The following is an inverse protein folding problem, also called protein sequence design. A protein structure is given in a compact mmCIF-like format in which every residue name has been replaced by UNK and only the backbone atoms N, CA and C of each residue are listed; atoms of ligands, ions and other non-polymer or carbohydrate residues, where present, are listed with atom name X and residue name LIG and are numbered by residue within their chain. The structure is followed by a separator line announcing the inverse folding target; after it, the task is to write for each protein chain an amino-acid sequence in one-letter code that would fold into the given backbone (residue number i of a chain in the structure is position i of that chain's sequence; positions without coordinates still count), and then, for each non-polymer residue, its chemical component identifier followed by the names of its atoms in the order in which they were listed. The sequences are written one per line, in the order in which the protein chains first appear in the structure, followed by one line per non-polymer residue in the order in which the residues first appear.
data_IF_091383001941
#
_entry.id   IF_091383001941
#
_cell.length_a   1.000
_cell.length_b   1.000
_cell.length_c   1.000
_cell.angle_alpha   90.00
_cell.angle_beta   90.00
_cell.angle_gamma   90.00
#
_symmetry.space_group_name_H-M   'P 1'
#
loop_
_entity.id
_entity.type
_entity.pdbx_description
1 polymer ?
#
# COMPACT_ATOMS: atom_id res chain seq x y z
N UNK A 1 53.77 -8.86 39.70
CA UNK A 1 54.66 -8.36 38.64
C UNK A 1 53.89 -9.17 36.89
N UNK A 2 52.96 -8.70 36.46
CA UNK A 2 53.00 -8.97 35.30
C UNK A 2 52.22 -7.93 34.56
N UNK A 3 52.71 -7.53 33.57
CA UNK A 3 52.82 -6.90 32.14
C UNK A 3 51.51 -7.24 31.58
N UNK A 4 50.46 -7.13 31.38
CA UNK A 4 49.95 -7.37 29.85
C UNK A 4 49.04 -6.31 29.32
N UNK A 5 49.42 -6.37 27.94
CA UNK A 5 49.41 -5.14 26.97
C UNK A 5 48.05 -4.53 26.25
N UNK A 6 48.49 -3.13 26.31
CA UNK A 6 47.53 -2.68 25.52
C UNK A 6 47.56 -3.16 24.36
N UNK A 7 46.87 -3.42 23.31
CA UNK A 7 46.42 -4.15 21.99
C UNK A 7 45.03 -4.21 21.73
N UNK A 8 44.05 -3.82 22.19
CA UNK A 8 42.83 -3.71 21.99
C UNK A 8 41.79 -2.24 21.89
N UNK A 9 42.61 -1.38 21.41
CA UNK A 9 41.84 -0.08 21.69
C UNK A 9 42.22 0.41 20.10
N UNK A 10 43.18 -0.35 19.42
CA UNK A 10 43.41 0.21 17.61
C UNK A 10 42.37 0.03 16.73
N UNK A 11 41.97 -1.48 16.94
CA UNK A 11 41.07 -1.95 15.93
C UNK A 11 39.67 -1.47 16.08
N UNK A 12 39.01 -1.18 17.01
CA UNK A 12 37.73 -0.34 17.25
C UNK A 12 37.72 0.73 17.04
N UNK A 13 38.89 1.55 16.98
CA UNK A 13 38.83 2.99 16.55
C UNK A 13 38.68 2.78 14.92
N UNK A 14 39.49 1.92 14.19
CA UNK A 14 39.78 1.69 12.91
C UNK A 14 38.17 1.24 12.72
N UNK A 15 37.50 0.40 12.93
CA UNK A 15 35.88 0.36 12.86
C UNK A 15 35.06 1.21 12.46
N UNK A 16 35.02 2.30 13.14
CA UNK A 16 34.37 3.04 13.59
C UNK A 16 34.95 4.86 12.44
N UNK A 17 36.06 4.41 12.31
CA UNK A 17 36.31 5.32 11.20
C UNK A 17 36.16 4.88 9.99
N UNK A 18 35.99 3.62 9.53
CA UNK A 18 35.48 3.26 7.87
C UNK A 18 33.89 3.40 7.26
N UNK A 19 32.41 4.18 8.37
CA UNK A 19 31.38 4.53 8.11
C UNK A 19 31.20 5.81 7.40
N UNK A 20 32.33 6.69 7.42
CA UNK A 20 31.74 7.78 6.92
C UNK A 20 31.86 7.80 5.25
N UNK A 21 31.20 6.98 4.86
CA UNK A 21 31.35 6.91 3.27
C UNK A 21 30.43 8.12 2.55
N UNK A 22 31.14 9.46 2.73
CA UNK A 22 30.18 10.58 1.46
C UNK A 22 30.11 9.63 0.22
N UNK A 23 28.70 9.34 0.25
CA UNK A 23 27.56 9.26 -1.26
C UNK A 23 27.61 10.29 -1.32
N UNK A 24 28.43 10.83 -2.64
CA UNK A 24 28.65 12.36 -3.54
C UNK A 24 27.67 11.68 -4.35
N UNK A 25 26.19 12.44 -4.46
CA UNK A 25 25.64 12.60 -5.35
C UNK A 25 25.81 13.98 -5.75
N UNK A 26 26.26 14.27 -6.93
CA UNK A 26 26.26 15.83 -7.43
C UNK A 26 26.53 17.12 -6.73
N UNK A 27 27.75 17.86 -6.33
CA UNK A 27 28.16 18.91 -5.80
C UNK A 27 26.89 19.61 -4.74
N UNK A 28 25.65 18.92 -4.37
CA UNK A 28 25.20 19.64 -2.64
C UNK A 28 25.64 18.98 -1.67
N UNK A 29 26.50 19.45 -0.56
CA UNK A 29 26.84 19.38 0.43
C UNK A 29 25.67 19.24 1.37
N UNK A 30 24.75 18.52 1.62
CA UNK A 30 23.19 18.46 2.22
C UNK A 30 23.45 17.88 4.05
N UNK A 31 23.59 19.06 4.30
CA UNK A 31 23.65 18.72 5.92
C UNK A 31 22.77 17.87 6.12
N UNK A 32 23.70 16.67 7.28
CA UNK A 32 23.01 15.28 7.46
C UNK A 32 21.84 15.46 8.34
N UNK A 33 21.53 16.62 9.38
CA UNK A 33 20.40 17.44 10.30
C UNK A 33 19.54 17.66 9.54
N UNK A 34 19.50 18.52 8.25
CA UNK A 34 18.49 19.03 7.14
C UNK A 34 17.43 18.16 7.13
N UNK A 35 16.06 18.36 7.06
CA UNK A 35 15.07 17.62 6.14
C UNK A 35 15.55 18.01 4.86
N UNK A 36 15.02 17.05 4.16
CA UNK A 36 14.78 16.54 2.50
C UNK A 36 13.53 17.71 2.08
N UNK A 37 12.69 17.79 2.58
CA UNK A 37 11.42 18.65 2.49
C UNK A 37 11.80 19.87 2.69
N UNK A 38 11.62 20.74 1.95
CA UNK A 38 11.22 22.66 2.21
C UNK A 38 9.99 22.74 3.45
N UNK A 39 10.87 23.95 4.43
CA UNK A 39 9.30 24.49 5.35
C UNK A 39 8.26 24.28 4.74
N UNK A 40 8.28 25.02 2.68
CA UNK A 40 6.75 25.24 2.67
C UNK A 40 5.51 23.73 2.70
N UNK A 41 6.95 22.64 2.00
CA UNK A 41 6.30 21.03 1.81
C UNK A 41 5.67 20.98 2.91
N UNK A 42 6.42 21.33 4.68
CA UNK A 42 5.94 20.72 5.33
C UNK A 42 4.90 20.90 5.45
N UNK A 43 4.44 22.43 5.63
CA UNK A 43 3.63 23.60 5.95
C UNK A 43 2.39 22.53 4.90
N UNK A 44 2.85 22.50 3.73
CA UNK A 44 1.25 22.51 2.69
C UNK A 44 0.98 21.12 3.53
N UNK A 45 2.24 19.68 3.76
CA UNK A 45 1.98 18.46 4.28
C UNK A 45 0.63 18.50 5.53
N UNK A 46 0.92 20.02 6.58
CA UNK A 46 0.44 20.05 7.98
C UNK A 46 -1.21 20.49 7.17
N UNK A 47 -1.19 20.91 6.22
CA UNK A 47 -2.57 21.97 6.03
C UNK A 47 -3.43 20.35 5.29
N UNK A 48 -2.69 19.39 4.31
CA UNK A 48 -3.54 18.47 3.76
C UNK A 48 -4.14 17.54 5.04
N UNK A 49 -3.31 17.06 5.93
CA UNK A 49 -3.24 16.45 7.29
C UNK A 49 -4.56 16.86 7.94
N UNK A 50 -4.81 18.12 8.04
CA UNK A 50 -6.01 18.96 8.70
C UNK A 50 -6.65 18.93 7.70
N UNK A 51 -6.79 19.00 6.81
CA UNK A 51 -8.17 19.23 5.57
C UNK A 51 -8.64 17.27 5.84
N UNK A 52 -8.15 16.36 5.89
CA UNK A 52 -8.56 15.41 6.34
C UNK A 52 -9.09 14.84 7.02
N UNK A 53 -8.18 15.61 8.59
CA UNK A 53 -9.22 15.10 9.30
C UNK A 53 -10.46 15.82 9.67
N UNK A 54 -10.99 17.33 9.20
CA UNK A 54 -11.73 17.59 8.83
C UNK A 54 -13.16 16.98 8.27
N UNK A 55 -12.82 16.71 7.13
CA UNK A 55 -13.51 15.99 6.22
C UNK A 55 -14.45 14.51 6.74
N UNK A 56 -13.47 14.10 7.72
CA UNK A 56 -13.89 12.97 8.35
C UNK A 56 -15.04 13.25 9.96
N UNK A 57 -14.47 14.46 10.49
CA UNK A 57 -14.99 14.69 11.29
C UNK A 57 -16.41 15.31 10.98
N UNK A 58 -16.59 16.20 9.95
CA UNK A 58 -17.98 17.09 8.93
C UNK A 58 -18.57 15.41 8.82
N UNK A 59 -18.31 13.77 9.02
CA UNK A 59 -19.34 13.14 8.25
C UNK A 59 -19.18 11.67 9.37
N UNK A 60 -18.66 12.22 10.70
CA UNK A 60 -18.85 11.59 11.52
C UNK A 60 -18.46 10.41 11.47
N UNK A 61 -17.32 10.40 10.91
CA UNK A 61 -16.23 8.94 10.74
C UNK A 61 -14.84 9.58 12.16
N UNK A 62 -15.01 8.73 13.23
CA UNK A 62 -14.07 8.15 13.82
C UNK A 62 -12.28 8.32 13.66
N UNK A 63 -12.11 9.03 14.39
CA UNK A 63 -10.37 8.81 14.12
C UNK A 63 -9.86 7.94 14.93
N UNK A 64 -9.11 6.59 14.80
CA UNK A 64 -9.01 5.61 15.82
C UNK A 64 -7.31 5.20 15.66
N UNK A 65 -6.57 5.14 16.58
CA UNK A 65 -5.23 4.98 16.58
C UNK A 65 -5.45 3.24 17.06
N UNK A 66 -4.25 2.28 16.21
CA UNK A 66 -3.75 1.20 16.58
C UNK A 66 -2.52 0.86 16.67
N UNK A 67 -2.16 -0.18 17.26
CA UNK A 67 -0.73 -0.12 17.27
C UNK A 67 -0.07 -0.86 15.98
N UNK A 68 0.96 -0.14 16.17
CA UNK A 68 1.73 -0.12 14.70
C UNK A 68 2.78 -1.81 14.88
N UNK A 69 3.32 -1.79 16.06
CA UNK A 69 3.68 -3.44 16.34
C UNK A 69 2.65 -4.23 16.71
N UNK A 70 2.52 -5.56 15.79
CA UNK A 70 1.42 -6.59 15.79
C UNK A 70 2.33 -7.93 16.21
N UNK A 71 1.39 -8.76 16.70
CA UNK A 71 1.79 -9.94 16.88
C UNK A 71 1.64 -10.50 15.55
N UNK A 72 0.73 -10.64 14.11
CA UNK A 72 0.98 -11.52 12.67
C UNK A 72 1.53 -10.26 11.96
N UNK A 73 2.07 -10.75 10.87
CA UNK A 73 2.14 -10.01 9.96
C UNK A 73 1.03 -10.01 8.93
N UNK A 74 1.15 -9.79 7.71
CA UNK A 74 0.52 -9.82 6.35
C UNK A 74 1.14 -11.12 5.96
N UNK A 75 0.05 -11.91 5.42
CA UNK A 75 0.55 -12.99 4.55
C UNK A 75 0.41 -12.73 2.85
N UNK A 76 0.37 -11.53 2.29
CA UNK A 76 0.54 -11.74 1.14
C UNK A 76 1.98 -11.47 0.58
N UNK A 77 1.58 -12.58 -0.67
CA UNK A 77 3.16 -13.21 -0.99
C UNK A 77 4.41 -12.05 -1.75
N UNK A 78 3.69 -11.03 -2.12
CA UNK A 78 4.26 -10.03 -3.22
C UNK A 78 4.85 -9.34 -2.04
N UNK A 79 4.59 -9.14 -0.41
CA UNK A 79 4.54 -8.07 0.13
C UNK A 79 5.90 -8.87 1.56
N UNK A 80 6.98 -7.55 1.66
CA UNK A 80 7.77 -8.04 2.46
C UNK A 80 7.68 -7.23 3.55
N UNK A 81 7.50 -8.06 4.98
CA UNK A 81 7.39 -7.84 5.85
C UNK A 81 8.79 -7.38 7.04
N UNK A 82 8.80 -6.21 7.88
CA UNK A 82 9.75 -5.91 8.69
C UNK A 82 9.19 -6.84 10.39
N UNK A 83 9.92 -7.71 10.46
CA UNK A 83 9.90 -8.20 12.45
C UNK A 83 11.26 -7.50 13.10
N UNK A 84 10.90 -7.26 14.38
CA UNK A 84 11.71 -7.39 15.66
C UNK A 84 11.33 -8.34 16.87
N UNK A 85 12.46 -8.36 17.30
CA UNK A 85 12.69 -9.09 18.32
C UNK A 85 12.41 -8.12 19.87
N UNK A 86 11.14 -8.72 20.51
CA UNK A 86 10.39 -7.71 22.14
C UNK A 86 11.13 -8.74 22.77
N UNK A 87 11.59 -8.43 24.06
CA UNK A 87 11.43 -9.02 25.30
C UNK A 87 10.34 -8.27 25.99
N UNK A 88 9.34 -9.41 26.50
CA UNK A 88 8.08 -9.59 26.84
C UNK A 88 8.24 -10.63 28.42
N UNK A 89 7.30 -10.37 29.26
CA UNK A 89 6.89 -11.29 30.45
C UNK A 89 6.80 -12.92 30.00
N UNK A 90 8.08 -13.26 30.25
CA UNK A 90 7.73 -15.13 29.19
C UNK A 90 8.78 -15.48 28.19
N UNK A 91 9.44 -14.17 27.90
CA UNK A 91 10.70 -14.48 27.20
C UNK A 91 10.54 -13.44 26.23
N UNK A 92 11.70 -13.60 24.65
CA UNK A 92 11.46 -13.18 23.45
C UNK A 92 10.73 -13.20 22.97
N UNK A 93 9.89 -12.69 21.81
CA UNK A 93 9.25 -12.73 21.02
C UNK A 93 9.00 -12.16 19.84
N UNK A 94 8.74 -12.60 18.41
CA UNK A 94 8.77 -12.05 17.32
C UNK A 94 7.27 -10.94 16.87
N UNK A 95 7.83 -9.70 16.34
CA UNK A 95 6.71 -8.90 16.08
C UNK A 95 6.71 -8.28 14.83
N UNK A 96 5.61 -7.45 14.49
CA UNK A 96 5.63 -7.78 13.04
C UNK A 96 5.06 -5.76 13.21
N UNK A 97 6.13 -4.89 12.15
CA UNK A 97 5.89 -4.09 11.67
C UNK A 97 4.18 -3.88 10.91
N UNK A 98 3.26 -3.18 10.95
CA UNK A 98 2.54 -3.13 10.30
C UNK A 98 2.56 -2.50 8.84
N UNK A 99 2.03 -3.41 7.83
CA UNK A 99 1.75 -2.81 6.43
C UNK A 99 0.50 -2.08 6.01
N UNK A 100 -0.55 -2.28 6.97
CA UNK A 100 -1.61 -1.26 6.76
C UNK A 100 -2.14 -1.93 8.61
N UNK A 101 -3.05 -0.94 9.09
CA UNK A 101 -3.42 -0.84 9.70
C UNK A 101 -5.00 -2.01 9.69
N UNK A 102 -4.99 -2.29 8.96
CA UNK A 102 -6.20 -3.00 8.31
C UNK A 102 -6.84 -4.05 9.43
N UNK A 103 -5.92 -4.86 9.89
CA UNK A 103 -6.35 -6.20 10.87
C UNK A 103 -6.77 -5.81 12.29
N UNK A 104 -6.17 -4.77 12.91
CA UNK A 104 -7.23 -3.91 14.01
C UNK A 104 -7.93 -3.13 14.15
N UNK A 105 -8.30 -2.47 12.70
CA UNK A 105 -9.64 -1.54 12.36
C UNK A 105 -10.33 -2.44 11.79
N UNK A 106 -10.71 -3.51 11.32
CA UNK A 106 -11.50 -4.72 11.43
C UNK A 106 -11.82 -5.36 12.29
N UNK A 107 -11.28 -5.44 13.16
CA UNK A 107 -11.45 -5.78 14.82
C UNK A 107 -12.69 -4.81 15.59
N UNK A 108 -12.01 -3.63 15.25
CA UNK A 108 -13.04 -2.29 15.83
C UNK A 108 -13.65 -2.45 15.26
N UNK A 109 -14.76 -2.68 14.14
CA UNK A 109 -15.76 -2.77 12.97
C UNK A 109 -16.76 -3.92 14.04
N UNK A 110 -15.87 -5.28 13.85
CA UNK A 110 -15.91 -5.90 14.62
C UNK A 110 -16.64 -5.95 15.84
N UNK A 111 -16.01 -5.49 17.10
CA UNK A 111 -16.66 -4.90 17.88
C UNK A 111 -17.34 -3.60 18.18
N UNK A 112 -18.05 -3.34 17.00
CA UNK A 112 -19.21 -2.10 16.65
C UNK A 112 -18.93 -0.83 16.83
N UNK A 113 -17.46 -0.44 16.33
CA UNK A 113 -16.93 0.98 16.81
C UNK A 113 -17.69 1.83 15.32
N UNK A 114 -19.02 1.33 14.37
CA UNK A 114 -19.41 2.28 12.94
C UNK A 114 -18.07 2.64 12.30
N UNK A 115 -18.34 3.72 11.33
CA UNK A 115 -17.57 3.95 10.93
C UNK A 115 -16.00 4.93 11.45
N UNK A 116 -15.08 4.86 10.81
CA UNK A 116 -13.61 4.69 11.78
C UNK A 116 -12.88 5.11 9.83
N UNK A 117 -11.64 5.93 10.45
CA UNK A 117 -10.34 6.12 9.72
C UNK A 117 -9.11 6.13 10.66
N UNK A 118 -7.86 6.16 10.00
CA UNK A 118 -6.71 5.97 10.99
C UNK A 118 -5.57 7.02 9.84
N UNK A 119 -5.03 7.77 10.12
CA UNK A 119 -3.60 8.39 9.68
C UNK A 119 -2.84 7.04 10.37
N UNK A 120 -1.75 6.34 9.48
CA UNK A 120 -1.22 5.32 9.86
C UNK A 120 -0.07 5.52 9.49
N UNK A 121 1.31 5.28 10.36
CA UNK A 121 2.48 4.89 9.71
C UNK A 121 2.54 2.99 9.51
N UNK A 122 2.60 2.87 8.09
CA UNK A 122 3.19 1.80 7.21
C UNK A 122 4.26 1.21 6.99
N UNK A 123 4.64 0.37 7.02
CA UNK A 123 5.89 -0.15 6.82
C UNK A 123 5.90 -1.48 5.82
N UNK A 124 7.10 -1.24 4.97
CA UNK A 124 6.94 -2.44 3.83
C UNK A 124 8.74 -2.30 3.15
N UNK A 125 9.23 -3.70 3.75
CA UNK A 125 10.35 -3.55 3.58
C UNK A 125 11.15 -3.89 2.35
N UNK A 126 12.14 -3.56 1.71
CA UNK A 126 12.14 -2.99 0.04
C UNK A 126 11.78 -2.52 -0.33
N UNK A 127 10.69 -1.52 -0.35
CA UNK A 127 10.14 -0.43 -0.64
C UNK A 127 11.30 0.76 -0.79
N UNK A 128 11.94 1.24 -1.61
CA UNK A 128 12.61 2.89 -1.92
C UNK A 128 12.96 3.05 -3.11
N UNK A 129 12.05 4.72 -3.59
CA UNK A 129 12.11 5.06 -4.40
C UNK A 129 11.51 6.05 -4.46
N UNK A 130 11.60 7.12 -5.78
CA UNK A 130 10.82 8.21 -5.95
C UNK A 130 9.40 8.43 -5.31
N UNK A 131 8.97 7.18 -5.67
CA UNK A 131 7.23 7.27 -5.28
C UNK A 131 7.33 6.53 -4.76
N UNK A 132 8.12 5.59 -3.53
CA UNK A 132 8.14 4.61 -2.53
C UNK A 132 9.16 5.32 -1.30
N UNK A 133 8.32 4.61 -0.31
CA UNK A 133 9.56 4.96 1.23
C UNK A 133 9.54 3.50 2.12
N UNK A 134 10.50 3.33 3.01
CA UNK A 134 10.19 1.78 3.67
C UNK A 134 8.88 2.31 4.76
N UNK A 135 9.29 3.38 5.25
CA UNK A 135 8.23 3.83 6.31
C UNK A 135 7.64 5.05 5.37
N UNK A 136 5.67 4.80 5.44
CA UNK A 136 5.30 5.83 4.99
C UNK A 136 3.81 6.18 5.90
N UNK A 137 3.11 7.55 5.15
CA UNK A 137 1.58 7.39 5.51
C UNK A 137 0.91 7.25 5.01
N UNK A 138 -0.37 6.12 5.34
CA UNK A 138 -1.08 5.44 4.89
C UNK A 138 -2.03 6.22 5.94
N UNK A 139 -3.90 6.70 5.12
CA UNK A 139 -4.49 7.53 5.49
C UNK A 139 -5.80 5.94 4.80
N UNK A 140 -5.82 5.17 5.88
CA UNK A 140 -7.22 3.94 5.85
C UNK A 140 -8.31 4.11 6.39
N UNK A 141 -9.91 3.92 5.96
CA UNK A 141 -11.26 4.25 6.47
C UNK A 141 -11.84 3.06 6.00
N UNK A 142 -12.73 3.04 6.84
CA UNK A 142 -13.76 1.91 6.73
C UNK A 142 -15.40 2.42 6.92
N UNK A 143 -16.22 1.83 6.25
CA UNK A 143 -17.79 2.25 5.76
C UNK A 143 -18.82 1.28 5.97
N UNK A 144 -19.07 1.07 7.09
CA UNK A 144 -19.88 0.12 6.95
C UNK A 144 -21.78 0.35 5.84
N UNK A 145 -22.05 -0.66 5.68
CA UNK A 145 -22.60 -0.64 5.19
C UNK A 145 -22.37 0.00 3.41
N UNK A 146 -21.66 0.78 3.06
CA UNK A 146 -21.46 1.50 2.08
C UNK A 146 -21.19 0.05 1.29
N UNK A 147 -21.50 0.70 -0.12
CA UNK A 147 -21.25 -0.01 -1.53
C UNK A 147 -19.96 0.34 -2.08
N UNK A 148 -19.31 -0.57 -2.72
CA UNK A 148 -17.93 -0.08 -3.45
C UNK A 148 -17.98 1.73 -4.27
N UNK A 149 -19.34 1.59 -4.72
CA UNK A 149 -19.49 3.26 -5.51
C UNK A 149 -19.88 4.12 -4.74
N UNK A 150 -20.15 3.88 -3.54
CA UNK A 150 -20.50 5.52 -2.39
C UNK A 150 -18.83 5.21 -1.86
N UNK A 151 -17.96 4.15 -1.63
CA UNK A 151 -16.81 4.60 -1.19
C UNK A 151 -15.79 5.17 -2.55
N UNK A 152 -16.08 5.14 -3.40
CA UNK A 152 -15.10 5.53 -4.73
C UNK A 152 -15.41 6.85 -4.85
N UNK A 153 -16.88 7.31 -4.07
CA UNK A 153 -17.36 8.65 -4.55
C UNK A 153 -16.83 9.56 -3.32
N UNK A 154 -16.82 9.11 -2.42
CA UNK A 154 -16.76 9.79 -1.08
C UNK A 154 -15.01 9.80 -0.89
N UNK A 155 -13.96 9.07 -1.71
CA UNK A 155 -12.93 8.70 -1.94
C UNK A 155 -12.30 10.14 -2.85
N UNK A 156 -13.27 10.35 -3.97
CA UNK A 156 -12.85 11.15 -4.97
C UNK A 156 -13.20 13.10 -4.05
N UNK A 157 -14.01 12.91 -3.27
CA UNK A 157 -14.79 14.17 -2.65
C UNK A 157 -13.65 14.38 -1.40
N UNK A 158 -12.94 13.28 -0.77
CA UNK A 158 -11.46 13.39 -0.10
C UNK A 158 -10.40 14.21 -0.61
N UNK A 159 -10.27 13.62 -1.66
CA UNK A 159 -9.32 14.14 -2.56
C UNK A 159 -9.65 15.53 -3.22
N UNK A 160 -10.55 15.55 -3.70
CA UNK A 160 -11.24 17.41 -3.74
C UNK A 160 -11.15 18.04 -2.76
N UNK A 161 -11.66 17.61 -1.36
CA UNK A 161 -11.39 18.78 -0.12
C UNK A 161 -9.73 18.76 0.10
N UNK A 162 -8.56 17.65 -0.09
CA UNK A 162 -7.52 17.55 0.17
C UNK A 162 -6.71 18.84 -1.00
N UNK A 163 -6.76 18.31 -2.66
CA UNK A 163 -6.61 19.11 -3.79
C UNK A 163 -7.39 20.66 -3.73
N UNK A 164 -8.38 21.05 -3.10
CA UNK A 164 -9.37 22.70 -3.49
C UNK A 164 -9.60 22.50 -4.56
N UNK A 165 -9.45 21.58 -5.44
CA UNK A 165 -10.27 21.73 -6.84
C UNK A 165 -10.83 20.31 -7.36
N UNK A 166 -12.08 20.55 -7.97
CA UNK A 166 -12.80 19.73 -8.55
C UNK A 166 -12.23 18.19 -8.69
N UNK A 167 -12.69 17.34 -8.55
CA UNK A 167 -12.18 15.53 -9.19
C UNK A 167 -13.53 15.31 -9.71
N UNK A 168 -12.86 14.43 -11.07
CA UNK A 168 -13.61 13.83 -11.93
C UNK A 168 -13.13 12.28 -12.16
N UNK A 169 -14.17 11.48 -11.86
CA UNK A 169 -13.70 9.86 -11.89
C UNK A 169 -13.92 9.38 -13.37
N UNK A 170 -12.86 8.55 -13.80
CA UNK A 170 -13.29 7.85 -14.88
C UNK A 170 -13.92 6.95 -14.41
N UNK A 171 -14.22 5.65 -14.69
CA UNK A 171 -14.11 3.80 -14.01
C UNK A 171 -14.03 3.60 -15.64
N UNK A 172 -13.01 2.52 -15.20
CA UNK A 172 -12.36 1.48 -16.21
C UNK A 172 -12.95 0.16 -15.62
N UNK A 173 -12.74 -0.77 -15.72
CA UNK A 173 -12.94 -2.31 -15.91
C UNK A 173 -11.70 -3.13 -16.28
N UNK A 174 -10.94 -3.77 -15.13
CA UNK A 174 -9.69 -3.92 -15.47
C UNK A 174 -9.41 -4.75 -16.68
N UNK A 175 -10.27 -5.63 -17.12
CA UNK A 175 -10.54 -6.83 -18.42
C UNK A 175 -10.30 -5.45 -19.57
N UNK A 176 -11.00 -4.86 -19.63
CA UNK A 176 -11.28 -3.71 -20.56
C UNK A 176 -10.18 -2.73 -20.76
N UNK A 177 -9.39 -2.51 -19.97
CA UNK A 177 -7.75 -1.86 -20.07
C UNK A 177 -6.85 -2.76 -20.72
N UNK A 178 -6.99 -4.12 -20.25
CA UNK A 178 -5.79 -5.05 -20.95
C UNK A 178 -6.66 -5.43 -22.56
N UNK A 179 -7.34 -5.63 -22.46
CA UNK A 179 -8.22 -5.22 -24.08
C UNK A 179 -7.38 -4.21 -24.82
N UNK A 180 -7.72 -2.77 -24.63
CA UNK A 180 -7.44 -1.89 -25.08
C UNK A 180 -5.97 -1.64 -25.08
N UNK A 181 -5.24 -1.47 -24.34
CA UNK A 181 -3.60 -1.52 -24.07
C UNK A 181 -2.72 -2.99 -24.78
N UNK A 182 -3.28 -3.83 -24.49
CA UNK A 182 -2.15 -4.97 -25.14
C UNK A 182 -3.21 -5.96 -25.37
N UNK A 183 -4.65 -6.01 -25.84
CA UNK A 183 -5.41 -6.69 -27.18
C UNK A 183 -5.47 -8.01 -26.05
N UNK A 184 -5.42 -8.21 -24.94
CA UNK A 184 -5.35 -9.51 -24.14
C UNK A 184 -6.57 -9.48 -23.55
N UNK A 185 -6.59 -10.47 -22.86
CA UNK A 185 -8.24 -10.71 -22.46
C UNK A 185 -7.35 -11.25 -21.09
N UNK A 186 -7.67 -10.94 -20.07
CA UNK A 186 -6.63 -11.07 -18.61
C UNK A 186 -7.55 -11.92 -17.78
N UNK A 187 -8.65 -12.75 -18.11
CA UNK A 187 -9.28 -13.55 -17.55
C UNK A 187 -9.42 -15.13 -18.31
N UNK A 188 -9.01 -14.98 -19.67
CA UNK A 188 -8.92 -15.95 -20.82
C UNK A 188 -7.36 -16.27 -21.12
N UNK A 189 -6.83 -15.13 -21.23
CA UNK A 189 -5.39 -15.65 -22.22
C UNK A 189 -5.12 -16.33 -21.42
N UNK A 190 -3.62 -17.41 -22.75
CA UNK A 190 -3.22 -18.38 -21.91
C UNK A 190 -1.81 -17.58 -21.09
N UNK A 191 -0.48 -18.73 -20.33
CA UNK A 191 0.22 -17.93 -19.27
C UNK A 191 1.06 -17.71 -20.55
N UNK A 192 1.30 -18.85 -21.73
CA UNK A 192 2.43 -18.26 -22.60
C UNK A 192 1.69 -16.97 -23.57
N UNK A 193 0.79 -16.46 -23.96
CA UNK A 193 0.41 -15.36 -24.44
C UNK A 193 0.54 -14.05 -23.41
N UNK A 194 0.54 -14.51 -21.94
CA UNK A 194 1.19 -13.46 -20.80
C UNK A 194 2.30 -12.93 -20.79
N UNK A 195 3.22 -14.34 -21.07
CA UNK A 195 4.22 -14.40 -21.25
C UNK A 195 5.35 -13.66 -22.36
N UNK A 196 4.36 -13.90 -23.35
CA UNK A 196 4.83 -13.14 -24.56
C UNK A 196 4.90 -11.61 -24.47
N UNK A 197 3.57 -11.34 -24.05
CA UNK A 197 3.40 -10.04 -23.82
C UNK A 197 4.23 -9.25 -23.31
N UNK A 198 4.62 -9.82 -21.60
CA UNK A 198 5.31 -9.18 -21.09
C UNK A 198 6.99 -8.93 -21.50
N UNK A 199 7.27 -10.05 -22.23
CA UNK A 199 9.06 -9.73 -22.93
C UNK A 199 8.79 -9.10 -23.98
N UNK A 200 7.44 -8.88 -24.70
CA UNK A 200 7.58 -7.94 -25.83
C UNK A 200 7.76 -6.17 -25.58
N UNK A 201 7.15 -6.35 -24.17
CA UNK A 201 6.55 -4.81 -23.46
C UNK A 201 7.54 -4.30 -22.86
N UNK A 202 8.34 -5.01 -21.79
CA UNK A 202 9.32 -5.39 -20.41
C UNK A 202 10.44 -5.74 -21.06
N UNK A 203 10.74 -6.17 -21.99
CA UNK A 203 12.01 -7.03 -22.89
C UNK A 203 12.38 -7.87 -22.02
N UNK A 204 12.04 -8.62 -20.88
CA UNK A 204 12.42 -9.71 -20.15
C UNK A 204 10.79 -10.34 -19.79
N UNK A 205 10.71 -12.00 -19.43
CA UNK A 205 10.07 -12.64 -18.29
C UNK A 205 10.90 -13.76 -17.99
N UNK A 206 11.12 -13.50 -16.65
CA UNK A 206 11.92 -14.43 -16.09
C UNK A 206 11.13 -15.67 -15.97
N UNK A 207 11.65 -16.79 -16.11
CA UNK A 207 11.39 -17.94 -16.39
C UNK A 207 10.85 -18.28 -14.94
N UNK A 208 9.66 -18.76 -13.98
CA UNK A 208 8.71 -19.00 -13.29
C UNK A 208 7.59 -18.23 -12.78
N UNK A 209 7.58 -16.74 -13.42
CA UNK A 209 6.64 -15.80 -13.11
C UNK A 209 5.56 -16.86 -13.81
N UNK A 210 4.40 -16.89 -12.54
CA UNK A 210 3.06 -17.47 -12.50
C UNK A 210 2.06 -16.52 -13.03
N UNK A 211 0.53 -16.54 -13.55
CA UNK A 211 -0.41 -15.60 -13.50
C UNK A 211 -0.45 -14.57 -13.13
N UNK A 212 -0.29 -14.24 -11.90
CA UNK A 212 -0.73 -13.11 -10.81
C UNK A 212 0.36 -12.16 -11.29
N UNK A 213 1.98 -12.42 -11.38
CA UNK A 213 2.68 -12.21 -11.43
C UNK A 213 3.04 -11.13 -12.81
N UNK A 214 2.25 -11.89 -13.73
CA UNK A 214 2.67 -11.48 -15.39
C UNK A 214 1.42 -10.11 -15.71
N UNK A 215 0.12 -10.62 -14.98
CA UNK A 215 -0.67 -9.57 -14.51
C UNK A 215 -0.35 -8.44 -14.16
N UNK A 216 0.23 -8.44 -13.23
CA UNK A 216 0.79 -7.20 -12.49
C UNK A 216 1.52 -6.38 -12.77
N UNK A 217 2.94 -7.26 -13.61
CA UNK A 217 4.00 -6.66 -14.40
C UNK A 217 3.42 -6.01 -15.80
N UNK A 218 2.08 -6.47 -15.96
CA UNK A 218 2.03 -6.15 -17.70
C UNK A 218 1.19 -4.51 -17.03
N UNK A 219 0.20 -4.69 -15.98
CA UNK A 219 -0.54 -3.79 -15.88
C UNK A 219 0.35 -2.59 -15.11
N UNK A 220 0.77 -2.76 -14.00
CA UNK A 220 2.07 -1.85 -13.80
C UNK A 220 3.21 -1.22 -15.19
N UNK A 221 3.62 -1.47 -15.68
CA UNK A 221 4.52 -1.18 -16.87
C UNK A 221 3.66 -0.74 -18.06
N UNK A 222 2.65 -1.19 -18.79
CA UNK A 222 2.43 -0.73 -19.99
C UNK A 222 0.78 0.10 -19.58
N UNK A 223 0.00 -0.40 -18.23
CA UNK A 223 -1.52 0.32 -18.42
C UNK A 223 -1.26 1.77 -17.57
N UNK A 224 -0.67 1.18 -16.14
CA UNK A 224 -0.75 2.49 -14.95
C UNK A 224 0.09 3.88 -15.32
N UNK A 225 0.96 3.78 -16.07
CA UNK A 225 1.62 5.09 -16.64
C UNK A 225 0.36 5.90 -17.42
N UNK A 226 -0.51 5.36 -18.21
CA UNK A 226 -1.44 5.95 -18.68
C UNK A 226 -2.67 6.61 -17.59
N UNK A 227 -3.08 5.84 -16.79
CA UNK A 227 -4.00 6.28 -16.01
C UNK A 227 -4.04 7.67 -15.27
N UNK A 228 -5.17 8.65 -15.04
CA UNK A 228 -4.95 9.57 -14.73
C UNK A 228 -4.12 10.60 -15.25
N UNK A 229 -3.86 10.56 -16.63
CA UNK A 229 -2.83 11.77 -17.08
C UNK A 229 -3.67 12.62 -17.75
N UNK A 230 -4.78 12.36 -18.00
CA UNK A 230 -5.97 14.01 -18.29
C UNK A 230 -5.95 14.83 -16.95
N UNK A 231 -5.93 16.09 -17.48
CA UNK A 231 -6.48 16.96 -16.88
C UNK A 231 -5.47 18.33 -16.84
N UNK A 232 -5.65 19.53 -16.97
CA UNK A 232 -4.37 20.60 -17.17
C UNK A 232 -3.95 21.46 -15.98
N UNK A 233 -3.21 22.10 -15.60
CA UNK A 233 -2.78 23.01 -14.82
C UNK A 233 -4.01 23.38 -13.77
N UNK A 234 -4.83 24.14 -14.59
CA UNK A 234 -6.46 24.98 -14.24
C UNK A 234 -7.63 24.27 -14.52
N UNK A 235 -7.75 22.61 -14.85
CA UNK A 235 -9.32 22.18 -15.02
C UNK A 235 -8.98 20.96 -14.04
N UNK A 236 -10.04 20.89 -13.80
CA UNK A 236 -10.49 19.35 -12.68
C UNK A 236 -9.11 18.01 -12.61
N UNK A 237 -9.32 17.84 -11.92
CA UNK A 237 -8.22 16.71 -11.76
C UNK A 237 -9.02 15.29 -12.11
N UNK A 238 -8.23 14.70 -12.93
CA UNK A 238 -9.20 13.69 -13.76
C UNK A 238 -8.34 12.62 -12.78
N UNK A 239 -8.65 11.53 -12.25
CA UNK A 239 -8.80 10.18 -11.63
C UNK A 239 -9.53 9.13 -12.12
N UNK A 240 -8.52 8.16 -12.90
CA UNK A 240 -8.58 6.87 -13.48
C UNK A 240 -9.26 5.68 -12.17
N UNK A 241 -10.46 5.30 -12.43
CA UNK A 241 -10.66 4.09 -11.22
C UNK A 241 -10.91 2.74 -11.87
N UNK A 242 -10.01 1.59 -11.79
CA UNK A 242 -9.85 0.32 -12.47
C UNK A 242 -10.42 -0.26 -11.20
N UNK A 243 -11.69 -1.20 -11.59
CA UNK A 243 -12.52 -2.03 -11.06
C UNK A 243 -12.64 -3.50 -11.54
N UNK A 244 -13.22 -4.56 -11.08
CA UNK A 244 -12.90 -5.70 -11.34
C UNK A 244 -12.15 -6.29 -11.38
N UNK A 245 -11.04 -6.82 -10.45
CA UNK A 245 -9.89 -7.52 -10.68
C UNK A 245 -9.93 -8.79 -10.61
N UNK A 246 -9.50 -9.63 -11.01
CA UNK A 246 -9.20 -11.04 -11.10
C UNK A 246 -8.96 -11.18 -9.55
N UNK A 247 -9.86 -12.15 -9.44
CA UNK A 247 -10.37 -12.57 -8.33
C UNK A 247 -9.13 -12.92 -7.16
N UNK A 248 -8.02 -13.43 -7.91
CA UNK A 248 -6.48 -14.17 -7.36
C UNK A 248 -5.62 -13.18 -7.10
N UNK A 249 -6.20 -11.44 -7.52
CA UNK A 249 -5.59 -10.47 -6.77
C UNK A 249 -6.05 -9.78 -5.91
N UNK A 250 -7.03 -10.25 -5.40
CA UNK A 250 -7.53 -9.48 -4.25
C UNK A 250 -8.09 -10.66 -2.90
N UNK A 251 -6.87 -11.16 -1.93
CA UNK A 251 -7.41 -12.03 -0.63
C UNK A 251 -8.04 -11.43 0.37
N UNK A 252 -8.61 -10.27 0.25
CA UNK A 252 -9.49 -9.73 1.17
C UNK A 252 -10.52 -8.58 0.98
N UNK A 253 -10.79 -8.64 -0.45
CA UNK A 253 -12.83 -8.58 -0.77
C UNK A 253 -13.17 -10.03 -1.40
N UNK A 254 -14.37 -9.38 -1.04
CA UNK A 254 -15.67 -10.26 -1.54
C UNK A 254 -15.39 -10.32 -3.07
N UNK A 255 -15.81 -11.97 -3.71
CA UNK A 255 -16.18 -11.66 -5.03
C UNK A 255 -17.24 -12.13 -5.11
N UNK A 256 -17.33 -11.47 -6.33
CA UNK A 256 -18.87 -11.68 -7.31
C UNK A 256 -18.51 -11.81 -8.78
N UNK A 257 -19.65 -12.08 -9.47
CA UNK A 257 -19.72 -13.08 -10.80
C UNK A 257 -20.33 -11.54 -12.14
N UNK A 258 -19.21 -11.44 -13.03
CA UNK A 258 -18.91 -10.87 -13.58
C UNK A 258 -20.45 -10.92 -14.57
N UNK A 259 -21.39 -9.77 -14.80
CA UNK A 259 -22.65 -10.40 -15.37
C UNK A 259 -22.39 -10.20 -16.61
N UNK A 260 -21.05 -10.24 -17.38
CA UNK A 260 -20.84 -10.19 -18.66
C UNK A 260 -20.62 -11.26 -19.29
N UNK A 261 -20.06 -12.13 -18.78
CA UNK A 261 -19.22 -13.32 -18.71
C UNK A 261 -19.20 -14.45 -17.99
N UNK A 262 -19.70 -14.25 -16.94
CA UNK A 262 -20.32 -15.17 -15.61
C UNK A 262 -18.48 -15.45 -14.72
N UNK A 263 -17.42 -14.62 -15.52
CA UNK A 263 -16.32 -14.59 -14.52
C UNK A 263 -16.64 -14.24 -13.47
N UNK A 264 -15.56 -14.90 -12.37
CA UNK A 264 -15.51 -14.25 -11.02
C UNK A 264 -14.48 -13.25 -10.85
N UNK A 265 -14.84 -12.28 -10.16
CA UNK A 265 -13.97 -11.27 -9.80
C UNK A 265 -14.05 -10.65 -8.69
N UNK A 266 -13.06 -9.70 -8.56
CA UNK A 266 -12.72 -9.24 -6.56
C UNK A 266 -13.54 -7.63 -6.66
N UNK A 267 -14.36 -7.68 -5.90
CA UNK A 267 -14.75 -6.49 -5.65
C UNK A 267 -13.80 -5.44 -4.89
N UNK A 268 -13.25 -5.12 -5.66
CA UNK A 268 -11.74 -3.99 -5.69
C UNK A 268 -11.82 -2.98 -6.46
N UNK A 269 -11.61 -1.93 -6.34
CA UNK A 269 -11.06 -0.91 -6.58
C UNK A 269 -9.77 -0.26 -6.30
N UNK A 270 -8.56 0.40 -7.55
CA UNK A 270 -7.65 1.17 -7.53
C UNK A 270 -7.78 2.46 -8.19
N UNK A 271 -7.33 3.42 -7.52
CA UNK A 271 -7.79 4.59 -8.30
C UNK A 271 -5.70 5.69 -8.27
N UNK A 272 -5.88 5.99 -9.62
CA UNK A 272 -4.85 6.74 -10.25
C UNK A 272 -4.96 8.02 -10.71
N UNK A 273 -3.63 8.74 -10.39
CA UNK A 273 -3.68 10.20 -10.50
C UNK A 273 -2.44 10.09 -11.35
N UNK A 274 -2.38 10.83 -12.58
CA UNK A 274 -0.82 11.49 -13.21
C UNK A 274 0.32 9.91 -13.08
N UNK A 275 -0.53 8.93 -13.09
CA UNK A 275 0.40 7.24 -13.82
C UNK A 275 1.00 6.77 -11.79
N UNK A 276 -0.22 7.10 -11.04
CA UNK A 276 0.36 6.76 -9.69
C UNK A 276 -0.81 6.38 -8.85
N UNK A 277 -1.04 4.85 -8.83
CA UNK A 277 -1.72 4.47 -8.03
C UNK A 277 -1.81 5.00 -6.44
N UNK A 278 -3.10 5.91 -6.13
CA UNK A 278 -3.48 6.47 -5.02
C UNK A 278 -4.18 5.72 -3.86
N UNK A 279 -4.88 5.07 -4.79
CA UNK A 279 -5.84 4.61 -3.50
C UNK A 279 -6.09 2.98 -3.85
N UNK A 280 -6.32 2.10 -2.99
CA UNK A 280 -7.00 0.63 -3.12
C UNK A 280 -8.26 0.31 -2.27
N UNK A 281 -8.78 0.09 -2.70
CA UNK A 281 -10.29 -0.45 -1.73
C UNK A 281 -10.88 -1.95 -2.26
N UNK A 282 -11.89 -2.05 -1.48
CA UNK A 282 -12.53 -3.40 -1.40
C UNK A 282 -13.87 -3.38 -0.60
N UNK A 283 -14.71 -4.15 -1.37
CA UNK A 283 -15.85 -4.71 -0.70
C UNK A 283 -15.64 -5.71 -0.13
N UNK A 284 -15.44 -5.29 1.84
CA UNK A 284 -14.60 -6.17 2.58
C UNK A 284 -15.33 -7.59 2.43
N UNK A 285 -14.05 -8.49 2.44
CA UNK A 285 -15.01 -10.03 2.98
C UNK A 285 -15.12 -10.14 4.31
N UNK A 286 -16.48 -10.48 4.61
CA UNK A 286 -16.75 -11.02 6.09
C UNK A 286 -16.52 -12.30 6.77
N UNK A 287 -16.52 -13.38 5.65
CA UNK A 287 -16.75 -15.25 6.09
C UNK A 287 -15.42 -15.07 6.40
N UNK A 288 -15.03 -15.34 7.79
CA UNK A 288 -14.02 -16.15 8.51
C UNK A 288 -13.07 -17.22 8.06
N UNK A 289 -14.55 -18.52 7.86
CA UNK A 289 -13.44 -19.55 7.26
C UNK A 289 -13.10 -19.62 5.45
N UNK A 290 -13.69 -18.00 4.92
CA UNK A 290 -12.92 -18.12 4.06
C UNK A 290 -11.80 -17.31 4.14
N UNK A 291 -12.16 -16.16 4.54
CA UNK A 291 -10.54 -15.87 5.29
C UNK A 291 -9.54 -16.54 5.60
N UNK A 292 -9.83 -17.37 6.01
CA UNK A 292 -8.74 -18.19 6.62
C UNK A 292 -8.05 -18.95 5.24
N UNK A 293 -8.74 -19.93 4.90
CA UNK A 293 -8.39 -20.23 3.44
C UNK A 293 -7.60 -19.12 3.04
N UNK A 294 -7.88 -18.14 2.30
CA UNK A 294 -6.86 -17.38 1.34
C UNK A 294 -5.81 -16.98 2.30
N UNK A 295 -5.79 -16.67 3.45
CA UNK A 295 -4.57 -16.31 4.04
C UNK A 295 -3.29 -17.54 4.50
N UNK A 296 -4.20 -18.72 4.53
CA UNK A 296 -3.39 -20.07 4.47
C UNK A 296 -2.69 -20.01 2.74
N UNK A 297 -3.67 -19.95 2.19
CA UNK A 297 -3.17 -19.94 0.29
C UNK A 297 -2.26 -19.12 -0.07
N UNK A 298 -2.54 -17.82 0.86
CA UNK A 298 -1.27 -16.91 0.63
C UNK A 298 0.34 -17.51 1.45
N UNK A 299 0.36 -18.24 2.40
CA UNK A 299 1.02 -18.43 2.72
C UNK A 299 2.02 -19.76 2.08
N UNK A 300 0.82 -20.75 1.19
CA UNK A 300 1.54 -21.61 0.19
C UNK A 300 2.16 -20.90 -0.70
N UNK A 301 1.70 -19.46 -1.13
CA UNK A 301 2.21 -19.05 -2.45
C UNK A 301 3.27 -18.29 -1.76
N UNK A 302 3.94 -17.75 -0.28
CA UNK A 302 4.73 -17.34 -0.30
C UNK A 302 6.38 -18.60 -0.26
N UNK A 303 5.49 -19.48 0.51
CA UNK A 303 7.08 -20.83 0.96
C UNK A 303 7.18 -21.29 -0.98
N UNK A 304 6.16 -21.30 -1.61
CA UNK A 304 6.69 -21.47 -2.89
C UNK A 304 7.67 -20.35 -3.92
N UNK A 305 7.69 -19.29 -3.34
CA UNK A 305 8.39 -18.05 -3.97
C UNK A 305 9.89 -17.78 -3.05
N UNK A 306 9.94 -19.32 -1.93
CA UNK A 306 11.39 -19.00 -0.86
C UNK A 306 10.79 -18.14 -0.15
N UNK A 307 10.24 -17.54 0.20
CA UNK A 307 9.38 -16.53 1.32
C UNK A 307 9.15 -17.10 2.68
N UNK A 308 9.87 -16.70 4.08
CA UNK A 308 9.14 -17.48 5.18
C UNK A 308 7.89 -17.29 5.00
N UNK A 309 6.95 -18.76 5.52
CA UNK A 309 5.60 -18.49 6.43
C UNK A 309 5.92 -17.08 7.16
N UNK A 310 4.26 -16.33 7.00
CA UNK A 310 3.45 -15.63 8.63
C UNK A 310 2.79 -15.88 8.86
N UNK A 311 2.84 -15.92 10.09
CA UNK A 311 1.82 -16.34 11.18
C UNK A 311 0.04 -15.64 10.96
N UNK A 312 -1.01 -16.72 10.47
CA UNK A 312 -2.15 -16.50 9.92
C UNK A 312 -2.55 -15.59 11.38
N UNK A 313 -3.37 -14.15 11.38
CA UNK A 313 -4.09 -13.50 12.16
C UNK A 313 -4.83 -13.88 12.73
N UNK A 314 -5.31 -14.56 13.51
CA UNK A 314 -6.23 -15.38 14.39
C UNK A 314 -7.09 -14.77 15.27
N UNK A 315 -6.62 -13.16 15.69
CA UNK A 315 -7.51 -12.16 16.07
C UNK A 315 -8.44 -11.70 14.88
N UNK A 316 -7.70 -11.35 14.09
CA UNK A 316 -8.46 -10.83 12.39
C UNK A 316 -9.66 -11.94 12.49
N UNK A 317 -9.22 -13.55 12.48
CA UNK A 317 -10.22 -14.62 11.49
C UNK A 317 -11.45 -14.50 13.28
N UNK A 318 -11.20 -14.32 14.26
CA UNK A 318 -12.14 -14.37 15.45
C UNK A 318 -13.05 -13.20 15.53
N UNK A 319 -12.78 -12.36 15.14
CA UNK A 319 -13.35 -10.77 15.06
C UNK A 319 -14.15 -10.69 13.68
N UNK A 320 -13.73 -12.51 12.73
CA UNK A 320 -14.76 -12.23 11.64
C UNK A 320 -15.98 -13.25 11.87
N UNK A 321 -15.23 -14.42 12.37
CA UNK A 321 -16.40 -14.89 12.90
C UNK A 321 -17.60 -14.57 14.37
N UNK A 322 -17.11 -13.40 14.84
CA UNK A 322 -17.70 -12.64 15.91
C UNK A 322 -18.71 -11.61 15.08
N UNK A 323 -18.99 -10.83 14.01
CA UNK A 323 -20.16 -10.47 12.94
C UNK A 323 -19.10 -9.44 12.28
N UNK A 324 -18.36 -9.36 11.62
CA UNK A 324 -18.04 -7.72 11.21
C UNK A 324 -19.21 -6.97 10.09
N UNK A 325 -19.47 -6.41 10.21
CA UNK A 325 -20.83 -5.63 9.20
C UNK A 325 -20.39 -5.45 8.16
N UNK A 326 -20.50 -5.98 7.34
CA UNK A 326 -20.79 -5.81 5.81
C UNK A 326 -20.57 -4.02 5.47
N UNK A 327 -19.53 -4.19 4.31
CA UNK A 327 -19.65 -2.55 3.74
C UNK A 327 -17.94 -2.39 3.09
N UNK A 328 -17.44 -1.71 2.91
CA UNK A 328 -16.31 -1.27 2.28
C UNK A 328 -15.22 -0.52 2.79
N UNK A 329 -13.73 -0.64 2.53
CA UNK A 329 -12.74 -0.24 2.83
C UNK A 329 -11.71 -0.16 2.46
N UNK A 330 -10.83 1.19 2.34
CA UNK A 330 -10.25 1.51 1.38
C UNK A 330 -8.94 1.97 2.27
N UNK A 331 -7.36 1.88 1.49
CA UNK A 331 -6.32 2.40 1.81
C UNK A 331 -6.01 3.37 0.70
N UNK A 332 -5.26 4.56 1.34
CA UNK A 332 -4.64 5.82 0.48
C UNK A 332 -3.48 6.40 0.58
N UNK A 333 -2.61 5.88 -0.07
CA UNK A 333 -0.95 6.48 0.28
C UNK A 333 -1.31 8.26 0.32
N UNK A 334 -1.25 8.93 1.62
CA UNK A 334 -1.26 9.70 1.51
C UNK A 334 0.10 10.72 1.34
N UNK A 335 1.16 10.54 1.62
CA UNK A 335 2.16 10.85 0.97
C UNK A 335 2.57 10.75 -0.43
N UNK A 336 1.91 9.89 -1.37
CA UNK A 336 1.73 9.99 -2.82
C UNK A 336 0.58 11.47 -3.16
N UNK A 337 -0.55 11.27 -2.54
CA UNK A 337 -1.45 12.49 -2.31
C UNK A 337 -0.98 13.72 -2.64
N UNK A 338 -0.28 13.96 -1.53
CA UNK A 338 0.52 14.95 -1.09
C UNK A 338 1.52 15.35 -2.12
N UNK A 339 2.38 14.40 -2.12
CA UNK A 339 3.25 14.87 -3.31
C UNK A 339 3.12 15.31 -5.05
N UNK A 340 1.67 14.73 -5.17
CA UNK A 340 1.30 15.11 -6.93
C UNK A 340 0.68 16.49 -6.16
N UNK A 341 -0.15 16.53 -4.98
CA UNK A 341 -1.11 17.89 -4.87
C UNK A 341 -0.36 19.35 -4.51
N UNK A 342 1.12 18.89 -3.91
CA UNK A 342 2.22 19.44 -4.09
C UNK A 342 3.19 20.29 -5.58
N UNK A 343 2.93 19.28 -6.76
CA UNK A 343 3.44 19.22 -7.89
C UNK A 343 5.23 18.39 -7.71
N UNK A 344 5.23 17.86 -6.64
CA UNK A 344 6.46 17.15 -6.80
C UNK A 344 6.70 16.07 -7.47
N UNK A 345 7.38 15.36 -7.73
CA UNK A 345 7.83 14.14 -8.00
C UNK A 345 8.75 13.02 -7.95
N UNK A 346 9.05 13.24 -6.39
CA UNK A 346 9.73 12.80 -4.77
C UNK A 346 9.31 12.51 -3.76
N UNK A 347 8.97 11.76 -3.28
CA UNK A 347 7.88 11.49 -1.97
C UNK A 347 9.37 12.34 -0.73
N UNK A 348 10.40 12.59 -1.22
CA UNK A 348 11.56 12.76 -0.39
C UNK A 348 11.31 14.74 -0.56
N UNK A 349 10.59 15.05 -1.10
CA UNK A 349 10.41 16.36 -1.24
C UNK A 349 9.45 17.48 -0.37
N UNK A 350 8.18 15.79 -0.19
CA UNK A 350 7.41 16.28 0.92
C UNK A 350 6.92 15.58 2.06
N UNK A 351 8.36 14.82 2.36
CA UNK A 351 8.55 13.98 3.79
C UNK A 351 9.85 14.52 4.51
N UNK A 352 10.01 14.60 5.98
CA UNK A 352 10.98 16.16 6.31
C UNK A 352 12.25 14.61 6.33
N UNK A 353 11.70 13.57 6.54
CA UNK A 353 13.11 12.53 6.58
C UNK A 353 12.49 10.84 6.13
N UNK A 354 12.83 11.14 5.02
CA UNK A 354 13.06 9.41 4.62
C UNK A 354 14.08 8.71 4.83
N UNK A 355 13.88 7.46 4.90
CA UNK A 355 14.74 6.12 5.33
C UNK A 355 16.36 6.17 4.95
N UNK A 356 16.52 6.60 4.23
CA UNK A 356 17.69 7.18 4.10
C UNK A 356 18.10 8.38 5.01
N UNK A 357 17.92 9.10 5.56
CA UNK A 357 18.25 10.49 6.08
C UNK A 357 17.75 10.56 7.36
N UNK A 358 16.75 9.55 7.94
CA UNK A 358 16.38 8.89 9.42
C UNK A 358 17.91 9.07 10.20
#
# INVERSE_FOLDING_TARGET
MLVIGACASSALAAMVQRRASFIRFGNMTFSLWAPSASLDALRFRARCMAAVRRFFAERDVMEVDTPVLCRAGTTDPFMDVMSVDVIAPGGSQVMWLQTSPEACMKRLLAAGSGPIYQIAHAFRDGESGRRHNTEFTMLEWYRPHYSLALLMSETAELIEAVLQQPVVLRCHRYRQLFRDYLQLDPFTASLEALQKAAICHIGNSESGWDRSTLLDVLMSHDIEPHLGMAGGQHGPAIIDVVTDYPAEQAALARHHIDPEDGAIVAGRFELYWQGVELANGYDELTDAEEQRKRLEADNVQRCSMGRPEVAVDEALVAALAHGMPAGAGVALGLDRLIMLAYGASNLADVVAFPVERA
#
